data_IF_358133415492
#
_entry.id   IF_358133415492
#
_cell.length_a   1.000
_cell.length_b   1.000
_cell.length_c   1.000
_cell.angle_alpha   90.00
_cell.angle_beta   90.00
_cell.angle_gamma   90.00
#
_symmetry.space_group_name_H-M   'P 1'
#
loop_
_entity.id
_entity.type
_entity.pdbx_description
1 polymer ?
#
# COMPACT_ATOMS: atom_id res chain seq x y z
N UNK A 1 -17.50 1.69 -3.35
CA UNK A 1 -16.12 1.55 -3.16
C UNK A 1 -15.55 2.74 -2.84
N UNK A 2 -15.85 3.76 -3.59
CA UNK A 2 -15.20 5.37 -3.21
C UNK A 2 -15.36 5.62 -2.17
N UNK A 3 -16.08 5.58 -1.31
CA UNK A 3 -16.58 5.68 0.28
C UNK A 3 -15.36 4.98 0.69
N UNK A 4 -15.32 4.11 0.43
CA UNK A 4 -14.62 2.77 1.55
C UNK A 4 -12.79 2.89 1.15
N UNK A 5 -12.56 3.91 0.23
CA UNK A 5 -11.30 3.99 0.18
C UNK A 5 -10.76 5.51 -0.17
N UNK A 6 -12.41 6.14 0.16
CA UNK A 6 -11.83 7.50 1.21
C UNK A 6 -11.57 7.13 2.60
N UNK A 7 -12.43 6.33 3.27
CA UNK A 7 -12.52 6.50 4.73
C UNK A 7 -10.92 5.84 4.86
N UNK A 8 -10.48 4.60 4.16
CA UNK A 8 -8.88 4.44 4.15
C UNK A 8 -7.67 5.62 4.45
N UNK A 9 -8.20 6.78 3.67
CA UNK A 9 -7.51 7.30 3.69
C UNK A 9 -7.70 8.34 4.33
N UNK A 10 -8.93 8.70 4.86
CA UNK A 10 -8.60 9.90 6.41
C UNK A 10 -8.35 8.84 7.38
N UNK A 11 -8.81 7.58 7.55
CA UNK A 11 -7.90 6.84 8.91
C UNK A 11 -6.20 7.17 8.59
N UNK A 12 -5.47 6.85 7.74
CA UNK A 12 -4.58 7.42 7.86
C UNK A 12 -4.37 8.77 8.21
N UNK A 13 -4.45 9.73 7.79
CA UNK A 13 -4.73 11.11 8.97
C UNK A 13 -5.09 11.55 10.53
N UNK A 14 -6.72 10.87 10.22
CA UNK A 14 -7.22 10.72 11.89
C UNK A 14 -7.22 9.48 12.32
N UNK A 15 -5.64 8.79 13.13
CA UNK A 15 -6.16 7.65 13.67
C UNK A 15 -7.01 7.85 14.70
N UNK A 16 -7.78 6.30 14.74
CA UNK A 16 -8.19 6.09 16.47
C UNK A 16 -7.80 4.54 16.60
N UNK A 17 -7.83 4.01 18.19
CA UNK A 17 -7.24 3.00 18.31
C UNK A 17 -7.66 1.96 17.34
N UNK A 18 -9.10 1.73 17.63
CA UNK A 18 -10.27 0.85 16.72
C UNK A 18 -10.98 1.60 15.58
N UNK A 19 -10.72 1.39 13.95
CA UNK A 19 -11.64 2.09 12.96
C UNK A 19 -13.05 1.99 13.30
N UNK A 20 -13.58 0.94 14.24
CA UNK A 20 -14.73 1.16 14.41
C UNK A 20 -15.76 2.51 15.49
N UNK A 21 -14.22 3.42 15.68
CA UNK A 21 -14.50 4.32 16.53
C UNK A 21 -15.20 5.49 15.79
N UNK A 22 -15.29 5.29 14.84
CA UNK A 22 -15.55 6.76 13.78
C UNK A 22 -16.93 6.13 13.83
N UNK A 23 -17.99 5.00 13.81
CA UNK A 23 -19.36 5.59 14.07
C UNK A 23 -20.02 5.44 15.29
N UNK A 24 -18.91 5.50 16.55
CA UNK A 24 -19.60 5.81 17.93
C UNK A 24 -20.24 6.97 18.21
N UNK A 25 -21.24 7.79 19.15
CA UNK A 25 -21.78 8.37 19.13
C UNK A 25 -21.12 9.35 20.00
N UNK A 26 -19.90 9.21 20.61
CA UNK A 26 -19.18 9.89 21.51
C UNK A 26 -18.31 10.79 21.13
N UNK A 27 -18.28 12.24 21.01
CA UNK A 27 -17.75 13.23 20.72
C UNK A 27 -16.40 13.25 20.17
N UNK A 28 -15.35 12.90 20.87
CA UNK A 28 -13.72 12.54 21.16
C UNK A 28 -13.76 11.67 19.90
N UNK A 29 -14.37 10.65 19.28
CA UNK A 29 -14.16 9.00 18.55
C UNK A 29 -15.08 9.50 17.07
N UNK A 30 -16.33 10.10 17.16
CA UNK A 30 -17.47 10.13 16.16
C UNK A 30 -16.62 11.09 15.05
N UNK A 31 -17.16 10.32 13.79
CA UNK A 31 -16.75 11.02 12.53
C UNK A 31 -17.63 11.82 12.05
N UNK A 32 -18.38 12.63 11.61
CA UNK A 32 -19.78 12.77 11.54
C UNK A 32 -19.58 12.67 9.56
N UNK A 33 -18.61 13.17 8.69
CA UNK A 33 -18.22 12.78 7.83
C UNK A 33 -18.52 11.01 7.01
N UNK A 34 -17.65 10.05 7.60
CA UNK A 34 -16.99 9.26 7.81
C UNK A 34 -18.54 8.29 8.23
N UNK A 35 -19.27 8.53 9.36
CA UNK A 35 -20.60 8.06 10.07
C UNK A 35 -22.04 7.80 8.66
N UNK A 36 -21.88 9.51 8.43
CA UNK A 36 -22.59 9.46 7.42
C UNK A 36 -22.79 9.18 5.95
N UNK A 37 -21.45 8.49 5.38
CA UNK A 37 -21.00 8.25 4.27
C UNK A 37 -21.02 6.94 4.07
N UNK A 38 -21.01 6.13 5.08
CA UNK A 38 -21.26 4.37 5.15
C UNK A 38 -21.73 4.25 6.31
N UNK A 39 -22.47 3.12 6.39
CA UNK A 39 -22.55 2.27 7.51
C UNK A 39 -21.43 1.21 7.58
N UNK A 40 -21.19 1.31 9.38
CA UNK A 40 -20.37 0.38 9.40
C UNK A 40 -20.73 -0.88 9.08
N UNK A 41 -21.46 -1.44 9.86
CA UNK A 41 -21.64 -3.04 8.85
C UNK A 41 -21.10 -3.48 7.53
N UNK A 42 -21.70 -2.56 6.68
CA UNK A 42 -21.37 -2.62 5.40
C UNK A 42 -19.99 -2.29 4.72
N UNK A 43 -19.38 -0.85 5.41
CA UNK A 43 -18.17 -0.80 5.58
C UNK A 43 -17.07 -2.13 6.10
N UNK A 44 -17.37 -3.13 7.23
CA UNK A 44 -16.91 -4.46 7.56
C UNK A 44 -17.29 -5.77 6.81
N UNK A 45 -18.67 -5.53 5.74
CA UNK A 45 -18.12 -6.55 4.77
C UNK A 45 -17.37 -6.09 3.77
N UNK A 46 -17.19 -5.40 3.24
CA UNK A 46 -16.29 -4.73 2.62
C UNK A 46 -15.11 -4.77 2.53
N UNK A 47 -14.26 -4.57 4.04
CA UNK A 47 -13.09 -5.10 4.28
C UNK A 47 -13.02 -6.67 4.73
N UNK A 48 -13.77 -7.36 4.58
CA UNK A 48 -13.91 -8.69 4.93
C UNK A 48 -13.25 -9.67 3.23
N UNK A 49 -14.27 -8.79 2.75
CA UNK A 49 -14.58 -9.66 1.41
C UNK A 49 -13.85 -8.88 -0.28
N UNK A 50 -13.21 -8.05 0.41
CA UNK A 50 -12.30 -6.92 -0.84
C UNK A 50 -10.79 -7.86 -1.00
N UNK A 51 -11.06 -8.64 -2.48
CA UNK A 51 -10.05 -8.99 -3.30
C UNK A 51 -9.60 -8.05 -3.98
N UNK A 52 -8.14 -7.80 -4.51
CA UNK A 52 -7.40 -7.12 -5.62
C UNK A 52 -6.85 -8.30 -6.40
N UNK A 53 -7.15 -9.28 -6.20
CA UNK A 53 -6.61 -10.23 -7.79
C UNK A 53 -8.25 -11.45 -7.65
N UNK A 54 -8.61 -11.58 -9.17
CA UNK A 54 -9.36 -12.87 -9.19
C UNK A 54 -8.75 -14.18 -9.30
N UNK A 55 -9.19 -14.96 -8.17
CA UNK A 55 -8.93 -16.48 -7.41
C UNK A 55 -8.22 -16.81 -8.56
N UNK A 56 -9.33 -17.39 -9.85
CA UNK A 56 -9.17 -18.05 -10.92
C UNK A 56 -7.98 -17.59 -11.96
N UNK A 57 -7.48 -16.85 -11.96
CA UNK A 57 -6.28 -16.17 -13.00
C UNK A 57 -5.12 -16.91 -12.41
N UNK A 58 -4.42 -17.36 -10.84
CA UNK A 58 -3.65 -17.16 -10.29
C UNK A 58 -2.75 -18.47 -11.17
N UNK A 59 -1.85 -17.82 -11.90
CA UNK A 59 -1.45 -18.77 -12.93
C UNK A 59 0.40 -18.83 -12.23
N UNK A 60 0.59 -17.74 -11.05
CA UNK A 60 2.58 -17.74 -11.50
C UNK A 60 2.58 -17.79 -9.39
N UNK A 61 4.03 -18.35 -9.34
CA UNK A 61 4.18 -18.81 -8.72
C UNK A 61 4.83 -17.64 -7.24
N UNK A 62 4.03 -16.37 -7.91
CA UNK A 62 4.69 -15.17 -7.15
C UNK A 62 3.76 -15.03 -5.56
N UNK A 63 4.44 -15.03 -4.79
CA UNK A 63 3.61 -14.75 -3.09
C UNK A 63 2.84 -13.50 -2.49
N UNK A 64 3.41 -12.79 -4.06
CA UNK A 64 2.10 -10.97 -3.77
C UNK A 64 1.38 -11.44 -4.99
N UNK A 65 0.60 -12.24 -5.47
CA UNK A 65 -0.36 -12.39 -6.74
C UNK A 65 -1.34 -11.55 -6.19
N UNK A 66 -1.99 -12.08 -5.20
CA UNK A 66 -3.23 -11.29 -4.39
C UNK A 66 -3.35 -10.03 -4.56
N UNK A 67 -2.64 -9.61 -4.38
CA UNK A 67 -2.22 -7.84 -3.85
C UNK A 67 -1.38 -7.38 -5.56
N UNK A 68 -1.14 -8.00 -6.44
CA UNK A 68 0.00 -7.68 -7.73
C UNK A 68 -1.16 -6.88 -8.80
N UNK A 69 -2.32 -6.81 -8.66
CA UNK A 69 -2.68 -5.70 -9.70
C UNK A 69 -3.26 -4.68 -9.11
N UNK A 70 -3.31 -4.21 -7.73
CA UNK A 70 -3.35 -2.80 -6.98
C UNK A 70 -1.92 -2.31 -7.03
N UNK A 71 -0.97 -2.97 -6.70
CA UNK A 71 0.25 -2.02 -7.04
C UNK A 71 0.69 -2.00 -8.16
N UNK A 72 0.49 -2.80 -9.55
CA UNK A 72 0.22 -2.17 -11.07
C UNK A 72 -0.54 -0.94 -11.07
N UNK A 73 -1.87 -0.82 -11.12
CA UNK A 73 -2.69 0.32 -10.72
C UNK A 73 -2.03 1.52 -10.10
N UNK A 74 -1.39 1.21 -9.01
CA UNK A 74 -0.63 2.74 -8.22
C UNK A 74 0.99 2.93 -8.94
N UNK A 75 1.38 1.76 -9.38
CA UNK A 75 2.99 2.20 -10.24
C UNK A 75 2.44 3.01 -11.39
N UNK A 76 1.37 2.49 -12.17
CA UNK A 76 0.99 2.71 -13.14
C UNK A 76 0.54 3.90 -12.60
N UNK A 77 -0.58 4.55 -11.95
CA UNK A 77 -0.71 6.28 -11.75
C UNK A 77 0.39 6.99 -11.06
N UNK A 78 1.33 6.20 -10.83
CA UNK A 78 2.27 7.19 -9.90
C UNK A 78 3.34 7.83 -10.91
N UNK A 79 3.46 6.73 -11.74
CA UNK A 79 4.74 6.94 -12.88
C UNK A 79 3.78 7.70 -14.30
N UNK A 80 2.13 8.00 -14.38
CA UNK A 80 1.70 8.97 -15.02
C UNK A 80 1.75 9.74 -14.29
N UNK A 81 1.54 10.46 -12.77
CA UNK A 81 0.82 11.85 -12.22
C UNK A 81 2.18 12.29 -11.42
N UNK A 82 3.22 11.39 -10.64
CA UNK A 82 4.07 11.67 -10.41
C UNK A 82 4.72 12.72 -11.12
N UNK A 83 5.38 13.66 -10.01
CA UNK A 83 6.19 14.45 -10.94
C UNK A 83 7.50 13.82 -11.87
N UNK A 84 8.05 14.28 -13.21
CA UNK A 84 9.33 13.98 -13.59
C UNK A 84 10.22 13.73 -12.75
N UNK A 85 11.01 12.99 -12.40
CA UNK A 85 11.89 12.45 -11.28
C UNK A 85 13.06 13.23 -12.03
N UNK A 86 13.38 14.30 -11.30
CA UNK A 86 15.10 14.62 -11.90
C UNK A 86 16.35 13.85 -11.33
N UNK A 87 17.00 13.17 -12.22
CA UNK A 87 17.26 11.79 -11.88
C UNK A 87 18.58 12.00 -10.76
N UNK A 88 19.15 13.45 -11.58
CA UNK A 88 20.58 13.70 -10.22
C UNK A 88 19.61 13.92 -8.79
N UNK A 89 18.24 13.85 -8.27
CA UNK A 89 17.46 14.26 -6.74
C UNK A 89 17.05 13.08 -6.46
N UNK A 90 16.99 11.53 -6.68
CA UNK A 90 16.51 10.61 -6.19
C UNK A 90 16.70 9.53 -5.05
N UNK A 91 16.29 9.14 -4.51
CA UNK A 91 16.50 8.64 -3.41
C UNK A 91 15.73 7.46 -3.39
N UNK A 92 16.61 6.30 -3.08
CA UNK A 92 15.98 4.63 -2.83
C UNK A 92 16.26 4.40 -1.94
N UNK A 93 15.23 4.21 -0.75
CA UNK A 93 15.14 3.20 0.47
C UNK A 93 14.17 2.24 0.50
N UNK A 94 14.43 1.48 1.62
CA UNK A 94 13.59 0.31 1.82
C UNK A 94 12.66 1.06 2.64
N UNK A 95 11.16 0.64 2.13
CA UNK A 95 10.08 0.89 3.17
C UNK A 95 9.35 -0.36 3.64
N UNK A 96 9.65 -0.20 5.66
CA UNK A 96 9.07 -1.52 6.12
C UNK A 96 7.68 -1.86 6.49
N UNK A 97 6.88 -2.57 5.97
CA UNK A 97 5.07 -2.59 5.94
C UNK A 97 5.42 -3.79 7.05
N UNK A 98 4.63 -2.99 8.58
CA UNK A 98 4.38 -4.15 9.17
C UNK A 98 3.14 -5.10 8.67
N UNK A 99 3.66 -6.17 9.20
CA UNK A 99 2.54 -7.36 8.84
C UNK A 99 2.87 -8.55 10.21
N UNK A 100 1.03 -9.09 10.63
CA UNK A 100 1.09 -9.79 11.62
C UNK A 100 1.05 -11.36 11.53
N UNK A 101 0.24 -11.16 9.91
CA UNK A 101 -0.01 -12.69 9.81
C UNK A 101 0.65 -13.65 8.91
N UNK A 102 0.73 -14.89 9.15
CA UNK A 102 1.90 -15.62 8.38
C UNK A 102 1.68 -15.34 6.80
N UNK A 103 3.20 -15.15 6.42
CA UNK A 103 3.88 -14.66 5.06
C UNK A 103 4.91 -15.26 4.64
N UNK A 104 5.33 -15.61 3.66
CA UNK A 104 6.37 -16.38 3.40
C UNK A 104 7.72 -15.50 3.01
N UNK A 105 7.31 -14.03 2.51
CA UNK A 105 7.87 -13.00 2.08
C UNK A 105 8.24 -12.26 3.42
N UNK A 106 7.81 -12.70 4.79
CA UNK A 106 8.75 -12.00 5.90
C UNK A 106 9.92 -12.08 5.84
N UNK A 107 10.72 -10.70 6.37
CA UNK A 107 11.75 -10.93 6.82
C UNK A 107 11.81 -10.50 8.19
N UNK A 108 12.69 -11.34 9.25
CA UNK A 108 12.52 -11.14 10.82
C UNK A 108 13.99 -10.13 10.74
N UNK A 109 14.00 -9.31 11.38
CA UNK A 109 15.16 -8.42 11.87
C UNK A 109 15.45 -8.32 12.93
N UNK A 110 16.81 -8.81 13.77
CA UNK A 110 17.21 -8.66 15.04
C UNK A 110 17.47 -7.49 15.64
N UNK A 111 17.44 -6.95 16.58
CA UNK A 111 17.44 -5.42 17.03
C UNK A 111 16.51 -4.44 16.50
N UNK A 112 15.62 -4.79 15.94
CA UNK A 112 14.06 -3.51 15.33
C UNK A 112 13.05 -4.01 16.48
N UNK A 113 11.96 -2.23 16.79
CA UNK A 113 11.10 -2.87 17.68
C UNK A 113 9.93 -3.70 17.17
N UNK A 114 9.90 -3.57 15.61
CA UNK A 114 8.90 -4.46 14.78
C UNK A 114 10.28 -5.73 14.06
N UNK A 115 9.79 -6.75 14.52
CA UNK A 115 10.93 -7.95 14.16
C UNK A 115 10.68 -8.29 13.23
N UNK A 116 9.17 -8.88 12.46
CA UNK A 116 8.63 -9.56 11.99
C UNK A 116 7.93 -8.11 10.32
N UNK A 117 8.62 -8.11 9.07
CA UNK A 117 8.05 -7.52 8.66
C UNK A 117 8.22 -7.78 6.82
N UNK A 118 7.02 -7.21 6.15
CA UNK A 118 7.73 -6.96 4.47
C UNK A 118 8.60 -5.79 4.08
N UNK A 119 9.19 -6.50 2.96
CA UNK A 119 10.41 -4.93 2.58
C UNK A 119 9.65 -4.67 1.36
N UNK A 120 9.58 -3.46 1.00
CA UNK A 120 9.42 -2.56 -0.30
C UNK A 120 10.50 -2.17 -0.49
N UNK A 121 10.72 -1.70 -1.61
CA UNK A 121 11.95 -0.22 -2.01
C UNK A 121 11.14 0.62 -2.70
N UNK A 122 11.34 1.56 -2.04
CA UNK A 122 10.37 3.05 -2.31
C UNK A 122 11.37 4.14 -3.14
N UNK A 123 11.59 4.70 -4.34
CA UNK A 123 11.91 5.74 -4.79
C UNK A 123 11.26 6.91 -4.29
N UNK A 124 11.65 8.47 -4.19
CA UNK A 124 11.44 9.45 -3.59
C UNK A 124 12.26 10.30 -4.19
N UNK A 125 11.34 11.48 -4.57
CA UNK A 125 12.12 13.21 -4.89
C UNK A 125 12.32 13.72 -3.44
N UNK A 126 12.70 14.75 -3.39
CA UNK A 126 13.23 15.64 -2.52
C UNK A 126 11.90 16.64 -2.38
N UNK A 127 10.74 16.25 -3.51
CA UNK A 127 9.72 16.92 -2.75
C UNK A 127 8.41 15.84 -1.85
N UNK A 128 9.24 14.69 -1.94
CA UNK A 128 8.50 14.09 -0.53
C UNK A 128 7.17 13.47 -1.25
N UNK A 129 7.35 13.41 -2.75
CA UNK A 129 6.05 12.68 -3.68
C UNK A 129 6.85 10.83 -3.59
N UNK A 130 5.89 9.75 -3.11
CA UNK A 130 6.31 8.53 -3.40
C UNK A 130 6.26 8.48 -5.21
N UNK A 131 7.07 7.74 -5.26
CA UNK A 131 7.02 7.29 -6.96
C UNK A 131 6.50 6.12 -7.48
N UNK A 132 7.69 5.36 -6.38
CA UNK A 132 7.38 3.69 -7.00
C UNK A 132 7.93 3.09 -5.44
N UNK A 133 6.77 2.28 -5.43
CA UNK A 133 7.29 0.77 -4.46
C UNK A 133 7.65 -0.77 -5.25
N UNK A 134 8.88 -0.43 -5.31
CA UNK A 134 9.58 -1.92 -6.02
C UNK A 134 9.72 -2.83 -4.50
N UNK A 135 9.06 -4.03 -5.33
CA UNK A 135 9.06 -5.04 -3.96
C UNK A 135 10.88 -4.92 -3.77
N UNK A 136 10.82 -6.07 -2.44
CA UNK A 136 12.48 -6.36 -2.42
C UNK A 136 12.55 -7.83 -3.77
N UNK A 137 13.31 -7.24 -4.41
CA UNK A 137 14.20 -8.32 -5.33
C UNK A 137 15.62 -8.11 -4.53
N UNK A 138 16.27 -9.60 -4.92
CA UNK A 138 17.02 -9.88 -5.36
C UNK A 138 18.02 -11.21 -5.66
N UNK A 139 18.22 -11.87 -6.83
CA UNK A 139 19.05 -10.89 -7.72
C UNK A 139 17.72 -11.31 -9.13
N UNK A 140 17.90 -10.33 -10.25
CA UNK A 140 17.03 -10.25 -11.45
C UNK A 140 15.92 -9.14 -11.29
N UNK A 141 16.72 -7.83 -11.77
CA UNK A 141 15.80 -6.99 -12.33
C UNK A 141 14.80 -7.73 -13.09
N UNK A 142 13.54 -6.99 -13.27
CA UNK A 142 12.87 -6.53 -13.73
C UNK A 142 11.70 -5.33 -13.50
N UNK A 143 12.71 -3.94 -14.30
CA UNK A 143 12.12 -3.16 -15.12
C UNK A 143 12.93 -2.98 -16.47
N UNK A 144 12.30 -3.33 -17.58
CA UNK A 144 13.11 -3.23 -18.90
C UNK A 144 12.62 -2.43 -19.79
N UNK A 145 13.22 -1.53 -20.94
CA UNK A 145 14.64 -1.63 -21.36
C UNK A 145 14.91 0.29 -22.00
N UNK A 146 16.40 -0.26 -21.80
CA UNK A 146 16.82 1.11 -22.11
C UNK A 146 17.36 0.92 -23.58
N UNK A 147 16.14 1.89 -24.03
CA UNK A 147 17.06 2.00 -25.65
C UNK A 147 17.53 3.28 -25.51
N UNK A 148 18.94 3.38 -25.61
CA UNK A 148 19.91 4.61 -26.16
C UNK A 148 20.40 4.23 -27.40
N UNK A 149 20.34 4.72 -28.11
CA UNK A 149 20.75 4.91 -29.46
C UNK A 149 21.52 5.99 -29.76
N UNK A 150 23.47 5.31 -29.87
CA UNK A 150 24.23 6.16 -30.41
C UNK A 150 25.04 5.20 -31.29
#
# INVERSE_FOLDING_TARGET
MRYFFGILLVSGYCSVPRRQLFWQLQPDTHNEAIAKSIRRGHFDEIMKYFHAANIHFQTSNDKFEKVQPLLDILNTNFSKFGVVLDPANESIDEAKIPYFEPHPSKQFLRGKPIRLRCKAWVAADPKATPHQSYKSMDPILKIVPSIASS
#
